data_IF_594755216679
#
_entry.id   IF_594755216679
#
_cell.length_a   1.000
_cell.length_b   1.000
_cell.length_c   1.000
_cell.angle_alpha   90.00
_cell.angle_beta   90.00
_cell.angle_gamma   90.00
#
_symmetry.space_group_name_H-M   'P 1'
#
loop_
_entity.id
_entity.type
_entity.pdbx_description
1 polymer ?
#
# COMPACT_ATOMS: atom_id res chain seq x y z
N UNK A 1 3.38 15.10 5.14
CA UNK A 1 3.19 14.08 6.21
C UNK A 1 2.86 12.26 6.43
N UNK A 2 2.66 11.84 4.83
CA UNK A 2 3.01 10.56 4.69
C UNK A 2 4.30 10.30 4.32
N UNK A 3 4.65 10.47 3.61
CA UNK A 3 6.47 10.31 3.22
C UNK A 3 7.38 10.32 4.62
N UNK A 4 7.21 11.02 5.67
CA UNK A 4 7.75 10.91 7.03
C UNK A 4 7.30 9.73 7.70
N UNK A 5 5.90 9.52 7.64
CA UNK A 5 5.42 8.06 8.01
C UNK A 5 6.11 7.06 7.29
N UNK A 6 5.79 6.41 6.31
CA UNK A 6 6.96 5.68 5.74
C UNK A 6 8.28 5.65 5.65
N UNK A 7 8.97 6.61 5.73
CA UNK A 7 10.68 6.88 6.20
C UNK A 7 10.23 6.30 7.69
N UNK A 8 9.99 6.23 8.67
CA UNK A 8 9.32 5.65 9.87
C UNK A 8 9.76 4.53 10.13
N UNK A 9 8.31 3.97 9.09
CA UNK A 9 8.09 2.48 9.06
C UNK A 9 9.27 1.64 8.50
N UNK A 10 9.58 2.03 7.84
CA UNK A 10 10.72 1.68 6.89
C UNK A 10 12.45 1.10 8.12
N UNK A 11 12.33 2.34 8.95
CA UNK A 11 13.43 1.97 10.21
C UNK A 11 13.52 0.82 10.84
N UNK A 12 12.23 0.47 11.22
CA UNK A 12 11.53 -1.03 11.68
C UNK A 12 11.08 -1.64 10.76
N UNK A 13 11.59 -2.04 9.93
CA UNK A 13 11.34 -3.19 8.92
C UNK A 13 9.29 -3.11 8.67
N UNK A 14 8.70 -2.39 8.86
CA UNK A 14 7.10 -2.69 8.56
C UNK A 14 7.19 -2.73 6.96
N UNK A 15 5.88 -3.27 7.00
CA UNK A 15 5.42 -3.62 5.75
C UNK A 15 4.60 -2.46 5.81
N UNK A 16 4.71 -1.57 4.47
CA UNK A 16 3.94 -0.41 3.93
C UNK A 16 2.47 -0.85 3.30
N UNK A 17 1.57 -0.15 3.38
CA UNK A 17 0.49 -0.09 2.60
C UNK A 17 -0.11 1.28 2.55
N UNK A 18 -0.28 2.38 1.76
CA UNK A 18 -0.56 3.36 1.38
C UNK A 18 -1.28 3.54 0.20
N UNK A 19 -2.28 5.16 0.07
CA UNK A 19 -2.77 5.38 -0.77
C UNK A 19 -2.40 6.73 -1.50
N UNK A 20 -2.26 7.27 -2.87
CA UNK A 20 -2.48 8.29 -3.29
C UNK A 20 -3.21 8.41 -4.59
N UNK A 21 -2.86 9.82 -5.29
CA UNK A 21 -4.40 9.90 -5.97
C UNK A 21 -3.76 10.35 -7.40
N UNK A 22 -2.43 9.99 -7.55
CA UNK A 22 -1.92 10.40 -8.92
C UNK A 22 -1.05 9.48 -9.26
N UNK A 23 -0.94 9.19 -10.67
CA UNK A 23 0.38 8.49 -11.21
C UNK A 23 1.75 8.76 -10.66
N UNK A 24 2.17 9.82 -10.96
CA UNK A 24 3.27 10.80 -10.56
C UNK A 24 3.62 10.45 -9.25
N UNK A 25 2.78 10.76 -7.82
CA UNK A 25 2.50 9.96 -6.57
C UNK A 25 2.96 8.73 -6.51
N UNK A 26 2.08 7.80 -7.41
CA UNK A 26 2.52 6.61 -7.62
C UNK A 26 3.86 5.96 -7.59
N UNK A 27 4.32 6.89 -8.77
CA UNK A 27 5.98 6.27 -9.22
C UNK A 27 7.05 7.14 -8.10
N UNK A 28 6.75 7.67 -7.59
CA UNK A 28 7.64 9.01 -6.26
C UNK A 28 7.44 7.44 -5.44
N UNK A 29 5.98 6.65 -5.08
CA UNK A 29 6.59 6.05 -3.94
C UNK A 29 6.91 4.43 -4.04
N UNK A 30 7.03 3.83 -5.56
CA UNK A 30 7.25 2.99 -5.83
C UNK A 30 9.85 3.27 -6.31
N UNK A 31 9.56 4.23 -6.71
CA UNK A 31 11.07 4.28 -7.01
C UNK A 31 11.78 4.80 -5.66
N UNK A 32 11.41 5.74 -5.43
CA UNK A 32 11.91 6.74 -4.48
C UNK A 32 12.10 6.35 -2.72
N UNK A 33 10.36 5.55 -2.68
CA UNK A 33 10.51 5.52 -1.33
C UNK A 33 10.37 3.81 -0.95
N UNK A 34 10.58 3.08 -2.12
CA UNK A 34 10.40 1.55 -2.56
C UNK A 34 9.44 0.70 -1.94
N UNK A 35 8.03 1.46 -2.14
CA UNK A 35 6.62 0.80 -1.65
C UNK A 35 6.58 -0.35 -3.03
N UNK A 36 6.11 -1.50 -2.81
CA UNK A 36 5.62 -2.38 -3.91
C UNK A 36 4.71 -1.33 -4.49
N UNK A 37 4.24 -1.81 -5.76
CA UNK A 37 3.07 -1.44 -6.31
C UNK A 37 1.67 -1.92 -5.82
N UNK A 38 2.28 -3.23 -5.96
CA UNK A 38 0.61 -4.16 -4.91
C UNK A 38 0.39 -3.45 -3.89
N UNK A 39 1.07 -2.50 -2.71
CA UNK A 39 1.02 -2.08 -1.74
C UNK A 39 0.70 -0.80 -1.90
N UNK A 40 -0.19 0.17 -2.96
CA UNK A 40 -0.53 1.42 -3.21
C UNK A 40 -1.81 1.75 -3.55
N UNK A 41 -2.79 1.80 -3.37
CA UNK A 41 -4.17 1.78 -3.88
C UNK A 41 -4.75 3.00 -4.03
N UNK A 42 -5.97 3.90 -4.50
CA UNK A 42 -6.04 4.71 -5.08
C UNK A 42 -6.81 5.69 -3.81
N UNK A 43 -6.62 6.71 -3.67
CA UNK A 43 -7.31 7.50 -2.41
C UNK A 43 -8.59 8.27 -2.57
N UNK A 44 -8.99 7.77 -3.78
CA UNK A 44 -9.89 9.14 -4.27
C UNK A 44 -11.46 8.14 -3.73
N UNK A 45 -11.32 6.83 -3.53
CA UNK A 45 -12.47 6.06 -3.04
C UNK A 45 -12.30 4.78 -2.45
N UNK A 46 -13.54 3.94 -2.25
CA UNK A 46 -13.13 2.86 -0.94
C UNK A 46 -12.44 1.78 -1.34
N UNK A 47 -12.04 1.66 -2.47
CA UNK A 47 -11.35 0.28 -3.16
C UNK A 47 -10.41 -0.24 -2.60
N UNK A 48 -9.45 1.13 -2.04
CA UNK A 48 -7.86 0.44 -0.78
C UNK A 48 -8.54 -0.73 0.22
N UNK A 49 -9.92 -0.33 0.63
CA UNK A 49 -10.43 -1.41 1.61
C UNK A 49 -10.42 -2.43 1.00
N UNK A 50 -10.93 -3.46 0.10
CA UNK A 50 -10.98 -4.39 -0.35
C UNK A 50 -9.47 -4.67 -0.63
N UNK A 51 -8.35 -3.76 -1.17
CA UNK A 51 -6.77 -4.13 -1.45
C UNK A 51 -6.52 -4.44 -0.72
N UNK A 52 -6.82 -4.34 0.69
CA UNK A 52 -6.05 -4.28 1.92
C UNK A 52 -5.98 -5.61 2.41
N UNK A 53 -7.35 -6.07 2.47
CA UNK A 53 -8.08 -7.08 3.00
C UNK A 53 -7.36 -8.24 2.37
N UNK A 54 -7.34 -8.18 0.83
CA UNK A 54 -6.91 -9.26 -0.61
C UNK A 54 -5.17 -9.20 0.33
N UNK A 55 -4.33 -7.91 0.64
CA UNK A 55 -3.15 -8.22 1.02
C UNK A 55 -2.55 -9.02 2.00
N UNK A 56 -3.43 -8.78 2.89
CA UNK A 56 -2.96 -9.14 4.19
C UNK A 56 -3.82 -10.15 4.73
N UNK A 57 -5.27 -10.35 4.37
CA UNK A 57 -5.73 -11.75 4.86
C UNK A 57 -5.99 -12.94 4.27
N UNK A 58 -5.48 -14.14 4.66
CA UNK A 58 -5.72 -15.29 3.77
C UNK A 58 -6.74 -15.59 3.26
N UNK A 59 -7.01 -15.92 2.33
CA UNK A 59 -8.45 -16.07 1.56
C UNK A 59 -8.77 -17.49 2.46
N UNK A 60 -9.94 -17.57 2.49
CA UNK A 60 -10.50 -18.51 3.41
C UNK A 60 -10.62 -20.04 2.01
N UNK A 61 -10.36 -20.95 2.88
CA UNK A 61 -9.93 -22.21 1.76
C UNK A 61 -11.02 -22.27 1.04
N UNK A 62 -11.11 -22.40 -0.09
CA UNK A 62 -12.02 -22.81 -1.09
C UNK A 62 -12.50 -24.48 -0.77
N UNK A 63 -13.62 -24.63 -0.09
CA UNK A 63 -14.31 -25.95 -0.09
C UNK A 63 -14.87 -26.42 -1.15
N UNK A 64 -14.21 -27.56 -2.25
CA UNK A 64 -14.55 -27.69 -3.50
C UNK A 64 -15.64 -29.16 -2.93
#
# INVERSE_FOLDING_TARGET
MGTAAIALAKLIEAIVYTTCSSQAKRDYLMNDLDVPASHIFNSRDDSFVQGIRTATIPRPPTIV
#
